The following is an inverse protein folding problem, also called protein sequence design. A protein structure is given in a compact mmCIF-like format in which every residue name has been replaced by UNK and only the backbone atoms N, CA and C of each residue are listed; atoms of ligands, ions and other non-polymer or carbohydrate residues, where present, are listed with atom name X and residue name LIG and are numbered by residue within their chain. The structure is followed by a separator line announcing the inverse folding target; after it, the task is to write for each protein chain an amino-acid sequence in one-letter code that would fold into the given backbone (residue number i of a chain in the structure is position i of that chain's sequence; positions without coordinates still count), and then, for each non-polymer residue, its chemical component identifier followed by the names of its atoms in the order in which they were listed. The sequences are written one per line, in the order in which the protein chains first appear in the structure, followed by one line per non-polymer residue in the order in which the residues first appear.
data_IF_621818474638
#
_entry.id   IF_621818474638
#
_cell.length_a   1.000
_cell.length_b   1.000
_cell.length_c   1.000
_cell.angle_alpha   90.00
_cell.angle_beta   90.00
_cell.angle_gamma   90.00
#
_symmetry.space_group_name_H-M   'P 1'
#
loop_
_entity.id
_entity.type
_entity.pdbx_description
1 polymer ?
#
# COMPACT_ATOMS: atom_id res chain seq x y z
N UNK A 1 -1.45 23.07 3.02
CA UNK A 1 -0.55 22.08 3.31
C UNK A 1 -1.75 21.07 4.20
N UNK A 2 -1.18 19.64 4.00
CA UNK A 2 -2.03 18.65 4.49
C UNK A 2 -1.20 18.52 5.74
N UNK A 3 -2.16 18.45 6.99
CA UNK A 3 -1.63 18.16 8.46
C UNK A 3 -0.97 16.74 8.01
N UNK A 4 0.54 16.48 9.17
CA UNK A 4 0.79 15.49 9.47
C UNK A 4 -0.28 14.34 10.25
N UNK A 5 -1.40 14.72 10.56
CA UNK A 5 -2.42 13.82 11.06
C UNK A 5 -3.31 13.18 10.02
N UNK A 6 -3.31 13.53 8.62
CA UNK A 6 -3.71 12.79 7.53
C UNK A 6 -3.01 11.70 6.74
N UNK A 7 -2.14 11.68 7.49
CA UNK A 7 -1.12 10.17 7.00
C UNK A 7 -0.73 9.41 8.11
N UNK A 8 -1.41 8.72 8.97
CA UNK A 8 -1.59 7.61 9.92
C UNK A 8 -1.41 6.23 9.19
N UNK A 9 -0.36 6.18 8.52
CA UNK A 9 0.16 4.50 8.53
C UNK A 9 0.09 3.53 8.92
N UNK A 10 -0.45 2.48 8.37
CA UNK A 10 -0.66 0.76 9.10
C UNK A 10 1.28 0.11 9.50
N UNK A 11 1.60 0.17 10.23
CA UNK A 11 2.37 -0.69 11.17
C UNK A 11 2.37 -2.03 11.36
N UNK A 12 1.24 -2.70 10.59
CA UNK A 12 0.78 -3.95 11.40
C UNK A 12 2.25 -5.07 10.70
N UNK A 13 3.03 -5.61 11.65
CA UNK A 13 4.06 -6.51 11.39
C UNK A 13 4.22 -8.14 10.57
N UNK A 14 2.82 -8.61 10.77
CA UNK A 14 2.25 -9.89 10.06
C UNK A 14 3.42 -11.00 10.69
N UNK A 15 3.53 -11.20 11.91
CA UNK A 15 4.63 -12.12 12.42
C UNK A 15 3.34 -13.39 13.70
N UNK A 16 1.96 -13.20 13.02
CA UNK A 16 1.11 -14.31 13.64
C UNK A 16 0.85 -15.37 13.56
N UNK A 17 1.96 -16.08 12.77
CA UNK A 17 2.04 -17.42 11.83
C UNK A 17 0.74 -17.39 10.36
N UNK A 18 1.01 -18.38 9.51
CA UNK A 18 0.32 -18.42 8.70
C UNK A 18 -1.32 -17.84 8.57
N UNK A 19 -1.98 -19.01 9.47
CA UNK A 19 -3.41 -18.45 9.60
C UNK A 19 -3.64 -17.06 10.13
N UNK A 20 -3.04 -16.27 11.00
CA UNK A 20 -3.08 -15.25 11.46
C UNK A 20 -3.16 -14.03 10.60
N UNK A 21 -1.14 -14.41 9.96
CA UNK A 21 -1.65 -13.10 8.53
C UNK A 21 -2.22 -13.54 8.02
N UNK A 22 -3.05 -14.42 7.19
CA UNK A 22 -4.22 -14.52 6.04
C UNK A 22 -5.29 -14.01 6.77
N UNK A 23 -5.64 -14.16 8.01
CA UNK A 23 -6.91 -13.45 8.92
C UNK A 23 -6.74 -12.00 8.74
N UNK A 24 -5.40 -11.42 9.31
CA UNK A 24 -5.29 -10.19 8.71
C UNK A 24 -5.28 -9.38 7.84
N UNK A 25 -4.68 -9.94 6.86
CA UNK A 25 -4.50 -10.00 5.25
C UNK A 25 -6.29 -9.66 5.19
N UNK A 26 -6.88 -10.34 4.81
CA UNK A 26 -7.96 -9.89 5.12
C UNK A 26 -9.10 -9.25 5.13
N UNK A 27 -8.38 -8.28 6.32
CA UNK A 27 -9.32 -7.20 6.80
C UNK A 27 -8.79 -6.05 6.53
N UNK A 28 -7.99 -6.39 5.76
CA UNK A 28 -7.11 -5.24 4.80
C UNK A 28 -8.19 -5.23 3.27
N UNK A 29 -8.19 -6.38 3.08
CA UNK A 29 -8.53 -6.41 1.63
C UNK A 29 -10.21 -6.10 1.84
N UNK A 30 -11.22 -6.42 2.87
CA UNK A 30 -12.09 -6.02 3.34
C UNK A 30 -12.60 -4.59 3.48
N UNK A 31 -11.48 -3.78 4.18
CA UNK A 31 -11.61 -2.79 4.37
C UNK A 31 -11.41 -1.97 3.08
N UNK A 32 -10.14 -2.14 2.16
CA UNK A 32 -10.07 -1.82 1.28
C UNK A 32 -11.43 -1.22 0.37
N UNK A 33 -12.06 -2.92 -0.01
CA UNK A 33 -12.93 -2.93 -0.72
C UNK A 33 -14.07 -2.01 -0.43
N UNK A 34 -14.11 -2.03 1.23
CA UNK A 34 -15.47 -0.92 1.16
C UNK A 34 -14.89 0.35 1.38
N UNK A 35 -13.59 0.79 1.32
CA UNK A 35 -13.43 2.26 1.27
C UNK A 35 -13.28 2.83 -0.63
N UNK A 36 -13.45 2.21 -1.44
CA UNK A 36 -13.43 1.67 -2.96
C UNK A 36 -14.66 2.17 -3.21
N UNK A 37 -15.92 1.77 -2.73
CA UNK A 37 -17.43 1.75 -2.52
C UNK A 37 -17.73 2.96 -2.23
N UNK A 38 -17.35 3.43 -0.94
CA UNK A 38 -17.37 4.48 -0.29
C UNK A 38 -16.97 5.83 -0.89
N UNK A 39 -16.02 6.13 -1.50
CA UNK A 39 -15.00 6.95 -2.61
C UNK A 39 -15.61 6.40 -4.20
N UNK A 40 -16.19 5.90 -4.30
CA UNK A 40 -16.31 5.67 -6.49
C UNK A 40 -14.73 5.09 -6.49
N UNK A 41 -14.05 4.64 -5.79
CA UNK A 41 -12.73 4.10 -6.45
C UNK A 41 -11.60 5.89 -7.03
N UNK A 42 -11.97 6.57 -6.42
CA UNK A 42 -11.63 7.96 -6.59
C UNK A 42 -9.86 7.60 -5.59
N UNK A 43 -8.82 7.59 -6.32
CA UNK A 43 -7.29 8.22 -5.72
C UNK A 43 -6.85 9.32 -5.30
N UNK A 44 -7.75 10.13 -5.67
CA UNK A 44 -7.23 11.81 -5.53
C UNK A 44 -8.14 11.75 -3.63
N UNK A 45 -8.65 10.88 -3.55
CA UNK A 45 -9.28 10.75 -1.74
C UNK A 45 -8.13 10.31 -1.12
N UNK A 46 -7.63 10.90 -0.17
CA UNK A 46 -6.62 10.67 0.84
C UNK A 46 -6.30 9.14 1.57
N UNK A 47 -7.56 9.35 1.79
CA UNK A 47 -8.45 7.87 2.79
C UNK A 47 -7.96 6.73 2.17
N UNK A 48 -8.93 6.82 0.52
CA UNK A 48 -8.67 5.51 0.01
C UNK A 48 -7.10 5.54 -0.70
N UNK A 49 -6.44 6.59 -0.86
CA UNK A 49 -5.32 6.58 -1.74
C UNK A 49 -3.92 5.61 -0.21
N UNK A 50 -4.46 6.14 0.78
CA UNK A 50 -4.04 5.69 2.04
C UNK A 50 -4.04 3.94 2.00
N UNK A 51 -5.10 3.39 2.57
CA UNK A 51 -6.14 2.30 2.45
C UNK A 51 -4.72 1.67 1.34
N UNK A 52 -5.26 1.86 -0.06
CA UNK A 52 -4.42 1.26 -0.98
C UNK A 52 -3.28 1.30 -0.94
N UNK A 53 -1.98 2.35 -0.42
CA UNK A 53 -1.04 1.82 -0.28
C UNK A 53 -0.74 1.07 1.05
N UNK A 54 -1.68 0.88 2.39
CA UNK A 54 -1.42 -0.01 3.83
C UNK A 54 -1.77 -1.83 2.59
N UNK A 55 -2.57 -1.66 1.85
CA UNK A 55 -3.04 -2.83 1.54
C UNK A 55 -1.94 -4.02 0.59
N UNK A 56 -0.98 -2.36 -0.52
CA UNK A 56 -0.32 -2.95 -1.01
C UNK A 56 0.88 -3.31 -0.01
N UNK A 57 1.38 -2.57 0.64
CA UNK A 57 2.61 -3.11 1.51
C UNK A 57 2.19 -4.86 2.71
N UNK A 58 0.65 -4.79 2.97
CA UNK A 58 0.14 -5.83 3.58
C UNK A 58 0.43 -7.19 2.70
N UNK A 59 0.30 -6.85 0.80
CA UNK A 59 0.50 -8.05 -0.07
C UNK A 59 2.30 -8.55 0.04
N UNK A 60 3.08 -7.27 0.01
CA UNK A 60 4.43 -7.03 -0.35
C UNK A 60 5.31 -8.00 1.46
N UNK A 61 4.48 -7.90 2.54
CA UNK A 61 4.62 -8.09 3.59
C UNK A 61 4.25 -10.45 3.75
N UNK A 62 2.80 -10.39 3.38
CA UNK A 62 2.57 -11.87 2.65
C UNK A 62 2.86 -12.67 1.41
N UNK A 63 4.44 -11.81 0.85
CA UNK A 63 4.56 -12.64 -0.32
C UNK A 63 3.50 -12.32 -1.35
N UNK A 64 2.91 -12.25 -1.67
CA UNK A 64 1.34 -12.20 -2.63
C UNK A 64 1.85 -10.77 -3.86
N UNK A 65 3.44 -11.36 -4.50
CA UNK A 65 3.83 -9.87 -4.86
C UNK A 65 3.13 -9.32 -6.02
N UNK A 66 2.52 -10.40 -7.02
CA UNK A 66 1.86 -9.68 -7.78
C UNK A 66 0.92 -8.68 -8.08
N UNK A 67 -0.36 -8.97 -6.46
CA UNK A 67 -1.16 -8.77 -6.31
C UNK A 67 -0.56 -7.06 -5.56
N UNK A 68 0.39 -6.81 -5.30
CA UNK A 68 1.19 -5.77 -4.87
C UNK A 68 1.43 -4.69 -6.05
N UNK A 69 2.13 -5.44 -6.88
CA UNK A 69 2.34 -4.62 -8.16
C UNK A 69 1.48 -3.90 -8.74
N UNK A 70 0.00 -4.74 -8.75
CA UNK A 70 -0.83 -4.15 -9.26
C UNK A 70 -1.77 -2.87 -8.60
N UNK A 71 -1.31 -2.65 -7.29
CA UNK A 71 -1.48 -1.53 -6.62
C UNK A 71 -0.35 -0.38 -6.39
N UNK A 72 0.45 -0.73 -6.59
CA UNK A 72 1.90 0.47 -6.83
C UNK A 72 1.81 0.87 -8.14
N UNK A 73 0.99 0.42 -8.92
CA UNK A 73 1.17 0.83 -10.64
C UNK A 73 0.08 1.75 -10.43
N UNK A 74 -1.05 1.19 -9.72
CA UNK A 74 -2.36 2.94 -9.78
C UNK A 74 -1.77 3.47 -9.25
N UNK A 75 -1.21 3.71 -7.99
CA UNK A 75 -1.31 4.60 -7.20
C UNK A 75 0.30 5.92 -7.35
N UNK A 76 1.23 5.14 -7.64
CA UNK A 76 2.54 6.13 -7.67
C UNK A 76 2.37 7.52 -8.30
N UNK A 77 1.80 7.69 -9.64
CA UNK A 77 2.23 8.93 -10.35
C UNK A 77 1.06 9.77 -9.19
N UNK A 78 -0.12 9.31 -8.58
CA UNK A 78 -0.61 9.78 -7.58
C UNK A 78 -0.03 10.64 -6.65
N UNK A 79 0.82 9.36 -5.90
CA UNK A 79 1.70 9.87 -4.87
C UNK A 79 2.53 10.59 -5.03
N UNK A 80 3.31 11.34 -6.28
CA UNK A 80 4.07 11.78 -6.86
C UNK A 80 3.54 13.22 -6.86
N UNK A 81 2.31 12.92 -7.27
CA UNK A 81 1.54 14.71 -7.46
C UNK A 81 1.57 15.15 -6.13
N UNK A 82 1.39 14.38 -5.20
CA UNK A 82 0.98 14.90 -3.93
C UNK A 82 2.41 15.02 -3.24
N UNK A 83 3.77 14.72 -3.42
CA UNK A 83 4.75 14.79 -3.10
C UNK A 83 4.92 14.18 -1.37
N UNK A 84 5.40 14.73 -0.87
CA UNK A 84 6.14 14.49 0.75
C UNK A 84 4.83 14.48 1.41
N UNK A 85 4.67 13.24 2.13
CA UNK A 85 5.10 11.82 2.71
C UNK A 85 4.76 10.89 1.69
N UNK A 86 3.73 11.44 0.70
CA UNK A 86 3.59 9.73 0.08
C UNK A 86 3.98 9.44 -0.86
N UNK A 87 4.81 9.93 -1.66
CA UNK A 87 6.20 9.39 -2.78
C UNK A 87 6.83 8.74 -2.02
N UNK A 88 7.34 9.54 -1.20
CA UNK A 88 8.60 8.85 -0.36
C UNK A 88 8.35 7.36 0.12
N UNK A 89 7.21 7.39 0.74
CA UNK A 89 6.53 6.11 1.13
C UNK A 89 6.22 5.28 0.26
N UNK A 90 5.57 5.56 -1.19
CA UNK A 90 5.27 5.05 -2.21
C UNK A 90 6.84 4.01 -2.54
N UNK A 91 7.70 5.19 -2.90
CA UNK A 91 8.48 4.49 -3.43
C UNK A 91 9.53 3.83 -2.73
N UNK A 92 9.65 3.64 -1.32
CA UNK A 92 10.26 2.89 -0.18
C UNK A 92 9.66 1.23 -0.16
N UNK A 93 8.40 1.10 -0.70
CA UNK A 93 7.63 -0.15 -0.37
C UNK A 93 7.62 -0.45 -1.70
N UNK A 94 7.91 0.47 -3.21
CA UNK A 94 8.22 -0.07 -4.50
C UNK A 94 9.65 -0.88 -4.55
N UNK A 95 10.68 -0.26 -4.07
CA UNK A 95 11.52 -0.81 -3.92
C UNK A 95 12.08 -1.96 -2.73
N UNK A 96 11.18 -2.22 -1.85
CA UNK A 96 11.50 -3.95 -1.11
C UNK A 96 10.10 -5.00 -1.71
N UNK A 97 9.43 -4.14 -2.59
CA UNK A 97 8.77 -5.17 -3.53
C UNK A 97 9.62 -5.79 -4.99
N UNK A 98 10.06 -4.56 -5.36
CA UNK A 98 11.26 -4.83 -6.49
C UNK A 98 12.45 -6.07 -6.22
N UNK A 99 12.75 -5.76 -4.66
CA UNK A 99 13.81 -6.14 -3.99
C UNK A 99 13.37 -7.42 -4.14
N UNK A 100 12.10 -8.09 -3.38
CA UNK A 100 11.35 -8.87 -3.23
C UNK A 100 10.78 -10.54 -4.65
N UNK A 101 11.12 -9.24 -5.67
CA UNK A 101 11.10 -10.15 -6.94
C UNK A 101 12.21 -10.52 -7.72
N UNK A 102 13.32 -9.84 -7.03
CA UNK A 102 14.50 -10.43 -7.81
C UNK A 102 14.97 -9.19 -8.92
N UNK A 103 14.04 -8.29 -8.52
CA UNK A 103 14.20 -6.87 -9.79
C UNK A 103 15.46 -5.76 -9.09
N UNK A 104 16.63 -6.21 -8.21
CA UNK A 104 17.29 -5.39 -8.05
C UNK A 104 17.86 -4.14 -8.87
N UNK A 105 18.21 -4.23 -10.14
CA UNK A 105 18.41 -3.04 -10.71
C UNK A 105 17.31 -2.10 -10.67
N UNK A 106 16.16 -2.29 -10.67
CA UNK A 106 14.64 -1.79 -10.55
C UNK A 106 14.55 -0.54 -9.04
N UNK A 107 15.05 -0.95 -8.04
CA UNK A 107 14.95 -0.81 -6.89
C UNK A 107 15.75 0.96 -7.00
N UNK A 108 16.18 1.71 -7.64
CA UNK A 108 16.64 2.69 -7.58
C UNK A 108 15.63 3.47 -8.52
#
# INVERSE_FOLDING_TARGET
PLSPKDFVWSEYHFNDGAEGNARKLRSFEDEYSRLVDQRGGNLKDAILLRATLDLATAYVKNYALDKADVLFSRVVDECRRRGSPWDVKCLQDMATLRFKQNRQPECA
#
